data_IF_159955057310
#
_entry.id   IF_159955057310
#
_cell.length_a   1.000
_cell.length_b   1.000
_cell.length_c   1.000
_cell.angle_alpha   90.00
_cell.angle_beta   90.00
_cell.angle_gamma   90.00
#
_symmetry.space_group_name_H-M   'P 1'
#
loop_
_entity.id
_entity.type
_entity.pdbx_description
1 polymer ?
#
# COMPACT_ATOMS: atom_id res chain seq x y z
N UNK A 1 -41.31 -46.30 3.54
CA UNK A 1 -41.61 -45.02 4.89
C UNK A 1 -40.08 -44.71 5.65
N UNK A 2 -38.95 -45.37 5.01
CA UNK A 2 -37.67 -45.31 5.45
C UNK A 2 -36.97 -44.45 4.55
N UNK A 3 -37.27 -44.38 3.18
CA UNK A 3 -36.37 -43.17 2.32
C UNK A 3 -37.21 -41.76 2.27
N UNK A 4 -38.23 -41.62 2.50
CA UNK A 4 -38.67 -40.19 3.05
C UNK A 4 -38.69 -39.50 3.93
N UNK A 5 -38.19 -40.17 5.50
CA UNK A 5 -37.61 -40.04 6.57
C UNK A 5 -36.24 -39.20 5.97
N UNK A 6 -35.48 -40.16 5.62
CA UNK A 6 -34.01 -39.48 5.02
C UNK A 6 -33.90 -38.26 4.38
N UNK A 7 -34.62 -38.39 3.26
CA UNK A 7 -34.81 -36.86 2.61
C UNK A 7 -35.20 -35.93 3.57
N UNK A 8 -36.16 -35.86 4.68
CA UNK A 8 -36.40 -34.54 5.22
C UNK A 8 -35.11 -34.27 6.19
N UNK A 9 -34.82 -35.32 6.64
CA UNK A 9 -33.54 -34.98 8.12
C UNK A 9 -32.49 -34.23 6.69
N UNK A 10 -32.43 -34.62 6.22
CA UNK A 10 -31.32 -33.99 5.44
C UNK A 10 -31.19 -32.56 5.03
N UNK A 11 -32.61 -32.46 4.14
CA UNK A 11 -33.28 -31.06 3.96
C UNK A 11 -33.09 -30.18 5.57
N UNK A 12 -33.48 -30.65 6.72
CA UNK A 12 -33.75 -29.87 7.75
C UNK A 12 -32.22 -29.52 8.31
N UNK A 13 -31.63 -30.32 8.42
CA UNK A 13 -30.50 -30.29 8.79
C UNK A 13 -29.08 -28.89 8.09
N UNK A 14 -29.99 -28.45 6.96
CA UNK A 14 -29.68 -27.13 6.65
C UNK A 14 -30.27 -25.88 6.70
N UNK A 15 -31.25 -26.04 7.45
CA UNK A 15 -32.24 -24.81 7.77
C UNK A 15 -32.09 -25.00 9.52
N UNK A 16 -31.44 -23.87 10.12
CA UNK A 16 -31.56 -23.33 11.94
C UNK A 16 -32.81 -23.53 12.33
N UNK A 17 -33.76 -24.53 11.99
CA UNK A 17 -35.20 -24.49 12.33
C UNK A 17 -35.63 -25.63 13.05
N UNK A 18 -35.99 -25.86 13.98
CA UNK A 18 -36.31 -27.47 14.29
C UNK A 18 -37.79 -27.59 13.52
N UNK A 19 -38.15 -29.08 13.34
CA UNK A 19 -39.37 -29.18 12.53
C UNK A 19 -40.47 -28.74 13.90
N UNK A 20 -41.52 -28.47 13.62
CA UNK A 20 -42.40 -28.18 14.00
C UNK A 20 -43.65 -29.10 14.68
N UNK A 21 -43.39 -29.86 14.39
CA UNK A 21 -44.63 -31.05 14.98
C UNK A 21 -44.18 -32.26 15.30
N UNK A 22 -44.55 -32.92 16.37
CA UNK A 22 -44.17 -34.35 17.06
C UNK A 22 -44.43 -35.50 15.39
N UNK A 23 -43.18 -36.19 16.31
CA UNK A 23 -43.35 -37.44 15.23
C UNK A 23 -44.61 -38.34 14.93
N UNK A 24 -45.87 -38.04 16.29
CA UNK A 24 -46.55 -38.91 16.72
C UNK A 24 -47.80 -38.07 15.67
N UNK A 25 -47.89 -36.71 15.63
CA UNK A 25 -48.64 -35.64 15.01
C UNK A 25 -48.40 -36.03 13.33
N UNK A 26 -46.76 -36.12 12.90
CA UNK A 26 -46.29 -36.50 11.36
C UNK A 26 -47.09 -37.34 11.35
N UNK A 27 -47.33 -38.42 11.98
CA UNK A 27 -47.92 -39.82 11.20
C UNK A 27 -49.14 -40.12 10.90
N UNK A 28 -49.62 -39.63 11.75
CA UNK A 28 -51.12 -39.20 11.77
C UNK A 28 -51.96 -38.31 10.99
N UNK A 29 -50.95 -37.84 9.87
CA UNK A 29 -51.09 -36.20 9.04
C UNK A 29 -51.77 -36.92 7.71
N UNK A 30 -52.92 -36.81 6.84
CA UNK A 30 -52.92 -36.80 5.74
C UNK A 30 -51.65 -37.07 4.53
N UNK A 31 -51.48 -38.38 4.01
CA UNK A 31 -51.18 -38.38 3.00
C UNK A 31 -50.58 -36.80 1.97
N UNK A 32 -51.91 -36.46 1.29
CA UNK A 32 -51.52 -35.34 0.55
C UNK A 32 -51.00 -33.99 1.00
N UNK A 33 -51.33 -33.89 2.04
CA UNK A 33 -50.88 -32.77 3.07
C UNK A 33 -49.62 -32.51 3.35
N UNK A 34 -48.98 -33.80 3.87
CA UNK A 34 -47.59 -34.62 3.55
C UNK A 34 -46.93 -33.77 2.33
N UNK A 35 -46.81 -34.56 0.87
CA UNK A 35 -46.77 -34.45 0.01
C UNK A 35 -46.60 -32.94 -0.29
N UNK A 36 -48.02 -31.59 0.21
CA UNK A 36 -47.62 -30.60 -0.19
C UNK A 36 -46.17 -29.76 0.79
N UNK A 37 -46.55 -30.15 2.04
CA UNK A 37 -45.04 -29.57 2.87
C UNK A 37 -43.95 -30.27 2.11
N UNK A 38 -43.94 -31.23 1.91
CA UNK A 38 -42.91 -31.60 1.17
C UNK A 38 -42.77 -31.36 -0.14
N UNK A 39 -43.17 -30.72 -0.87
CA UNK A 39 -43.52 -29.65 -2.37
C UNK A 39 -42.64 -28.29 -1.69
N UNK A 40 -43.61 -27.78 -0.76
CA UNK A 40 -43.19 -26.56 -0.81
C UNK A 40 -41.44 -26.23 0.39
N UNK A 41 -41.16 -27.21 1.35
CA UNK A 41 -39.83 -27.32 1.48
C UNK A 41 -38.48 -27.32 0.13
N UNK A 42 -39.20 -28.10 -0.90
CA UNK A 42 -38.15 -28.33 -1.91
C UNK A 42 -38.26 -26.92 -3.38
N UNK A 43 -39.43 -26.21 -2.71
CA UNK A 43 -39.46 -25.16 -3.34
C UNK A 43 -38.75 -24.17 -2.64
N UNK A 44 -38.68 -24.19 -1.42
CA UNK A 44 -38.12 -22.91 -0.47
C UNK A 44 -36.62 -23.14 -0.81
N UNK A 45 -35.71 -24.34 -0.37
CA UNK A 45 -34.79 -24.87 -1.06
C UNK A 45 -34.07 -24.36 -2.09
N UNK A 46 -34.95 -24.41 -3.33
CA UNK A 46 -34.72 -23.93 -4.16
C UNK A 46 -34.43 -22.61 -4.68
N UNK A 47 -35.80 -21.32 -3.67
CA UNK A 47 -35.56 -20.00 -3.88
C UNK A 47 -34.20 -19.64 -2.82
N UNK A 48 -33.93 -20.40 -1.77
CA UNK A 48 -33.07 -19.90 -1.34
C UNK A 48 -31.33 -20.00 -1.78
N UNK A 49 -31.59 -21.07 -3.01
CA UNK A 49 -30.36 -20.92 -3.73
C UNK A 49 -30.31 -19.97 -4.90
N UNK A 50 -31.67 -19.40 -5.35
CA UNK A 50 -31.65 -18.77 -5.73
C UNK A 50 -30.94 -17.30 -5.45
N UNK A 51 -31.36 -17.21 -4.13
CA UNK A 51 -31.44 -15.43 -3.26
C UNK A 51 -29.89 -15.87 -3.39
N UNK A 52 -28.78 -16.77 -2.65
CA UNK A 52 -27.81 -16.98 -2.96
C UNK A 52 -26.93 -16.42 -3.90
N UNK A 53 -27.49 -16.98 -5.01
CA UNK A 53 -26.86 -16.94 -6.55
C UNK A 53 -26.81 -15.31 -6.95
N UNK A 54 -27.74 -14.95 -6.88
CA UNK A 54 -28.37 -13.37 -6.97
C UNK A 54 -27.45 -12.31 -6.34
N UNK A 55 -27.63 -12.58 -4.77
CA UNK A 55 -26.89 -12.13 -3.80
C UNK A 55 -25.30 -11.85 -4.08
N UNK A 56 -24.95 -13.22 -4.58
CA UNK A 56 -23.26 -13.34 -4.55
C UNK A 56 -22.78 -12.12 -6.33
N UNK A 57 -23.97 -12.21 -7.28
CA UNK A 57 -23.99 -11.60 -8.59
C UNK A 57 -24.19 -9.87 -7.86
N UNK A 58 -25.07 -9.48 -7.11
CA UNK A 58 -25.20 -7.95 -6.64
C UNK A 58 -23.75 -7.51 -5.77
N UNK A 59 -23.22 -8.48 -5.14
CA UNK A 59 -21.98 -8.10 -4.31
C UNK A 59 -20.64 -7.86 -4.94
N UNK A 60 -20.80 -8.49 -6.19
CA UNK A 60 -19.78 -7.36 -6.91
C UNK A 60 -20.44 -6.43 -7.25
N UNK A 61 -19.62 -5.64 -6.48
CA UNK A 61 -18.98 -3.78 -6.71
C UNK A 61 -18.13 -3.38 -7.82
N UNK A 62 -18.20 -2.38 -8.12
CA UNK A 62 -16.90 -2.25 -9.00
C UNK A 62 -15.53 -2.05 -8.42
N UNK A 63 -15.06 -3.01 -7.56
CA UNK A 63 -13.60 -3.04 -7.43
C UNK A 63 -12.58 -4.28 -7.62
N UNK A 64 -13.41 -5.59 -8.20
CA UNK A 64 -13.06 -6.48 -8.74
C UNK A 64 -13.66 -6.85 -9.49
N UNK A 65 -14.38 -6.01 -10.55
CA UNK A 65 -14.51 -6.65 -11.74
C UNK A 65 -13.54 -5.78 -12.60
N UNK A 66 -12.89 -6.74 -13.72
CA UNK A 66 -12.01 -6.49 -15.17
C UNK A 66 -13.00 -6.30 -16.15
N UNK A 67 -14.02 -4.49 -15.97
CA UNK A 67 -14.65 -4.60 -16.86
C UNK A 67 -14.04 -2.77 -17.07
N UNK A 68 -13.86 -2.35 -18.30
CA UNK A 68 -13.40 -1.28 -18.97
C UNK A 68 -14.53 -0.43 -18.76
N UNK A 69 -14.26 0.78 -18.68
CA UNK A 69 -15.64 1.97 -18.20
C UNK A 69 -16.05 2.30 -19.21
N UNK A 70 -16.15 1.61 -20.43
CA UNK A 70 -17.11 1.40 -21.44
C UNK A 70 -18.64 0.63 -21.80
N UNK A 71 -18.48 0.36 -20.46
CA UNK A 71 -19.59 -1.00 -20.24
C UNK A 71 -20.87 -0.27 -20.48
N UNK A 72 -20.91 1.45 -20.06
CA UNK A 72 -22.17 2.23 -19.84
C UNK A 72 -22.80 2.32 -20.71
N UNK A 73 -24.33 1.84 -21.40
CA UNK A 73 -24.84 2.43 -22.04
C UNK A 73 -24.85 4.02 -22.50
N UNK A 74 -24.55 4.70 -23.58
CA UNK A 74 -24.68 6.00 -24.00
C UNK A 74 -25.83 6.48 -23.78
N UNK A 75 -27.33 5.47 -23.85
CA UNK A 75 -28.84 6.14 -23.47
C UNK A 75 -29.01 5.71 -22.56
N UNK A 76 -28.51 5.83 -21.20
CA UNK A 76 -29.07 6.14 -20.07
C UNK A 76 -29.19 7.43 -19.43
N UNK A 77 -30.24 7.96 -19.93
CA UNK A 77 -30.55 9.22 -19.12
C UNK A 77 -30.45 9.24 -17.88
N UNK A 78 -29.58 10.02 -17.76
CA UNK A 78 -28.72 10.08 -16.07
C UNK A 78 -30.11 10.96 -15.41
N UNK A 79 -30.45 11.06 -14.75
CA UNK A 79 -31.35 11.71 -13.92
C UNK A 79 -30.80 13.18 -13.55
N UNK A 80 -31.46 14.26 -14.41
CA UNK A 80 -30.88 15.89 -14.16
C UNK A 80 -31.24 16.55 -13.39
N UNK A 81 -29.78 16.18 -12.34
CA UNK A 81 -29.61 17.05 -11.14
C UNK A 81 -29.94 18.02 -11.16
N UNK A 82 -31.04 18.45 -10.26
CA UNK A 82 -31.65 19.98 -10.09
C UNK A 82 -30.40 20.41 -9.90
N UNK A 83 -29.84 22.16 -10.52
CA UNK A 83 -28.98 22.71 -10.44
C UNK A 83 -29.16 23.18 -8.91
N UNK A 84 -28.31 22.55 -7.99
CA UNK A 84 -28.25 23.36 -6.53
C UNK A 84 -27.91 24.82 -6.87
N UNK A 85 -28.36 25.70 -5.76
CA UNK A 85 -28.36 27.05 -6.13
C UNK A 85 -26.37 27.50 -6.20
N UNK A 86 -26.43 28.53 -6.86
CA UNK A 86 -24.77 29.03 -6.70
C UNK A 86 -23.96 28.76 -5.51
N UNK A 87 -22.92 27.76 -6.24
CA UNK A 87 -22.43 27.66 -4.84
C UNK A 87 -21.54 28.79 -4.17
N UNK A 88 -21.76 28.58 -2.61
CA UNK A 88 -20.84 29.85 -1.83
C UNK A 88 -19.28 29.80 -2.35
N UNK A 89 -18.94 30.95 -2.86
CA UNK A 89 -17.61 31.46 -3.31
C UNK A 89 -16.66 30.30 -2.48
N UNK A 90 -16.24 29.42 -3.00
CA UNK A 90 -14.94 29.08 -1.99
C UNK A 90 -14.05 29.68 -1.62
N UNK A 91 -13.32 30.46 -0.29
CA UNK A 91 -12.82 31.36 -0.14
C UNK A 91 -11.63 30.72 -0.20
N UNK A 92 -11.18 31.49 -1.15
CA UNK A 92 -9.33 30.97 -1.76
C UNK A 92 -8.57 31.08 -0.26
N UNK A 93 -8.11 29.91 -0.41
CA UNK A 93 -7.10 29.39 0.58
C UNK A 93 -6.38 30.13 0.44
N UNK A 94 -5.61 30.54 2.01
CA UNK A 94 -4.43 31.43 2.06
C UNK A 94 -3.48 30.27 1.50
N UNK A 95 -2.29 31.21 0.90
CA UNK A 95 -0.97 30.14 0.52
C UNK A 95 0.00 30.24 1.63
N UNK A 96 0.02 29.19 1.33
CA UNK A 96 1.43 28.68 2.65
C UNK A 96 2.37 29.18 2.31
N UNK A 97 3.22 29.85 2.39
CA UNK A 97 4.60 29.93 2.32
C UNK A 97 5.55 29.16 2.85
N UNK A 98 6.36 28.98 1.53
CA UNK A 98 7.73 27.80 1.82
C UNK A 98 8.02 28.04 3.56
N UNK A 99 8.77 26.96 4.54
CA UNK A 99 9.40 27.59 5.74
C UNK A 99 10.64 28.06 5.20
N UNK A 100 11.60 29.20 5.63
CA UNK A 100 12.85 29.49 5.55
C UNK A 100 13.34 28.40 6.50
N UNK A 101 14.35 28.06 5.51
CA UNK A 101 15.56 27.25 6.49
C UNK A 101 16.72 28.00 6.69
N UNK A 102 17.54 27.36 7.36
CA UNK A 102 18.96 27.64 7.75
C UNK A 102 19.45 27.56 6.82
N UNK A 103 20.41 28.67 6.35
CA UNK A 103 21.19 28.63 4.87
C UNK A 103 22.62 28.05 5.35
N UNK A 104 23.20 27.74 4.34
CA UNK A 104 24.21 26.78 4.53
C UNK A 104 25.22 28.30 3.75
N UNK A 105 24.57 29.16 2.74
CA UNK A 105 25.90 30.27 2.54
C UNK A 105 24.23 31.27 2.65
N UNK A 106 25.07 32.87 2.55
CA UNK A 106 23.90 34.14 2.72
C UNK A 106 24.81 35.05 1.47
N UNK A 107 24.05 35.22 0.73
CA UNK A 107 24.45 36.14 -0.28
C UNK A 107 23.69 37.48 -0.41
N UNK A 108 24.52 38.53 0.06
CA UNK A 108 23.67 39.78 -0.05
C UNK A 108 22.96 40.59 -1.29
N UNK A 109 22.42 40.67 -2.09
CA UNK A 109 22.12 41.19 -3.32
C UNK A 109 22.04 42.33 -3.12
N UNK A 110 22.83 43.61 -3.41
CA UNK A 110 22.42 45.13 -3.71
C UNK A 110 22.37 45.57 -4.81
N UNK A 111 21.37 46.44 -4.76
CA UNK A 111 20.85 47.41 -6.36
C UNK A 111 22.12 47.58 -7.12
N UNK A 112 22.06 47.75 -8.44
CA UNK A 112 23.18 47.95 -9.11
C UNK A 112 23.23 48.71 -10.17
N UNK A 113 21.79 48.84 -10.55
CA UNK A 113 21.98 50.14 -11.13
C UNK A 113 20.41 50.90 -11.07
N UNK A 114 20.26 51.88 -10.52
CA UNK A 114 18.73 52.82 -10.99
C UNK A 114 18.40 52.79 -12.40
N UNK A 115 16.67 53.14 -12.95
CA UNK A 115 16.49 53.15 -14.41
C UNK A 115 17.12 54.93 -14.61
N UNK A 116 17.29 55.62 -13.68
CA UNK A 116 17.92 56.99 -13.98
C UNK A 116 19.42 57.13 -14.46
N UNK A 117 20.43 56.13 -14.65
CA UNK A 117 21.36 55.81 -14.83
C UNK A 117 22.23 55.62 -12.84
N UNK A 118 21.64 55.81 -12.06
CA UNK A 118 22.65 56.37 -10.57
C UNK A 118 22.72 54.42 -10.06
N UNK A 119 24.53 54.25 -10.19
CA UNK A 119 24.94 53.33 -9.11
C UNK A 119 25.63 53.03 -8.40
N UNK A 120 25.09 54.04 -7.35
CA UNK A 120 25.92 54.47 -6.18
C UNK A 120 24.48 54.18 -4.91
N UNK A 121 24.58 53.48 -3.86
CA UNK A 121 23.25 53.11 -3.10
C UNK A 121 24.21 52.78 -1.73
N UNK A 122 23.88 53.74 -1.14
CA UNK A 122 24.85 54.18 0.25
C UNK A 122 24.18 53.65 1.41
N UNK A 123 22.33 53.69 1.15
CA UNK A 123 21.78 53.21 2.31
C UNK A 123 21.17 51.95 1.79
N UNK A 124 21.11 50.96 1.98
CA UNK A 124 20.47 49.54 1.49
C UNK A 124 20.34 49.12 3.07
N UNK A 125 18.68 48.34 2.95
CA UNK A 125 18.30 47.68 4.08
C UNK A 125 17.78 46.37 3.68
N UNK A 126 17.81 44.90 4.19
CA UNK A 126 16.87 44.34 3.50
C UNK A 126 15.52 44.25 3.48
N UNK A 127 14.88 43.66 2.97
CA UNK A 127 13.47 44.16 2.68
C UNK A 127 12.99 42.78 2.57
N UNK A 128 13.47 41.56 2.00
CA UNK A 128 13.10 40.16 1.35
C UNK A 128 14.19 39.43 1.49
N UNK A 129 14.08 38.14 2.11
CA UNK A 129 14.95 37.08 1.63
C UNK A 129 14.19 36.19 0.60
N UNK A 130 15.47 35.73 -0.47
CA UNK A 130 14.97 34.84 -1.20
C UNK A 130 15.92 33.75 -1.33
N UNK A 131 15.14 32.02 -0.80
CA UNK A 131 15.73 31.23 -0.57
C UNK A 131 15.78 30.40 -1.86
N UNK A 132 16.89 29.88 -2.37
CA UNK A 132 16.74 28.46 -2.89
C UNK A 132 17.54 27.74 -2.54
N UNK A 133 16.74 26.51 -2.81
CA UNK A 133 17.23 25.14 -2.18
C UNK A 133 17.71 24.23 -3.45
N UNK A 134 19.08 23.60 -3.11
CA UNK A 134 19.39 23.30 -4.35
C UNK A 134 19.72 21.83 -3.85
N UNK A 135 19.70 20.55 -4.23
CA UNK A 135 20.31 19.02 -4.11
C UNK A 135 21.90 19.15 -4.43
N UNK A 136 22.69 19.36 -3.73
CA UNK A 136 24.21 18.81 -4.03
C UNK A 136 24.22 17.17 -4.57
N UNK A 137 25.00 17.01 -5.06
CA UNK A 137 25.67 15.62 -6.11
C UNK A 137 25.94 14.90 -4.73
N UNK A 138 25.45 13.67 -5.16
CA UNK A 138 25.19 12.49 -4.42
C UNK A 138 26.51 11.46 -4.83
N UNK A 139 27.78 11.71 -3.37
CA UNK A 139 28.58 10.67 -4.25
C UNK A 139 28.06 9.38 -3.31
N UNK A 140 29.17 8.06 -3.67
CA UNK A 140 28.79 7.65 -3.01
C UNK A 140 30.35 6.63 -2.23
N UNK A 141 29.91 6.80 -1.07
CA UNK A 141 31.60 6.18 0.10
C UNK A 141 31.42 4.80 -0.23
N UNK A 142 32.69 4.20 -1.07
CA UNK A 142 32.90 2.86 -1.48
C UNK A 142 33.97 2.51 -0.79
N UNK A 143 34.29 1.62 0.28
CA UNK A 143 35.12 0.66 0.51
C UNK A 143 35.54 -0.56 0.12
N UNK A 144 36.42 -0.74 -1.14
CA UNK A 144 36.73 -2.08 -0.66
C UNK A 144 37.44 -3.15 0.29
N UNK A 145 36.70 -3.96 0.70
CA UNK A 145 37.95 -4.75 1.62
C UNK A 145 38.54 -6.15 0.78
N UNK A 146 40.05 -6.07 0.58
CA UNK A 146 40.78 -7.13 0.10
C UNK A 146 41.20 -7.92 1.09
N UNK A 147 40.61 -9.26 0.63
CA UNK A 147 40.78 -10.10 1.97
C UNK A 147 41.92 -11.07 1.24
N UNK A 148 42.92 -11.08 2.44
CA UNK A 148 44.51 -11.74 2.20
C UNK A 148 44.01 -13.61 2.86
N UNK A 149 45.07 -14.42 2.33
CA UNK A 149 45.14 -15.77 2.68
C UNK A 149 46.70 -15.66 2.97
N UNK A 150 47.19 -16.22 4.48
CA UNK A 150 48.27 -16.67 4.29
C UNK A 150 48.32 -17.65 5.23
N UNK A 151 49.65 -18.73 4.79
CA UNK A 151 49.78 -20.32 5.63
C UNK A 151 50.64 -19.50 7.06
N UNK A 152 50.20 -20.67 7.92
CA UNK A 152 51.07 -20.36 9.43
C UNK A 152 52.07 -20.72 9.47
N UNK A 153 53.12 -19.75 9.58
CA UNK A 153 54.67 -20.32 9.55
C UNK A 153 54.76 -21.41 10.80
N UNK A 154 54.16 -21.93 11.61
CA UNK A 154 54.24 -22.39 12.98
C UNK A 154 53.54 -23.97 12.77
N UNK A 155 52.31 -24.33 12.10
CA UNK A 155 51.74 -25.22 11.88
C UNK A 155 51.35 -25.47 10.38
N UNK A 156 51.92 -24.66 8.81
CA UNK A 156 51.73 -25.07 7.79
C UNK A 156 50.15 -24.81 6.98
N UNK A 157 49.00 -24.56 8.29
CA UNK A 157 47.60 -24.02 8.16
C UNK A 157 47.00 -22.67 7.02
N UNK A 158 46.49 -22.94 6.47
CA UNK A 158 46.05 -21.80 5.42
C UNK A 158 45.20 -20.98 6.05
N UNK A 159 45.13 -19.98 6.59
CA UNK A 159 44.19 -18.78 7.31
C UNK A 159 43.72 -17.94 6.16
N UNK A 160 42.74 -17.61 6.06
CA UNK A 160 41.91 -16.54 5.44
C UNK A 160 41.32 -15.17 6.10
N UNK A 161 41.30 -14.31 5.67
CA UNK A 161 41.14 -12.61 6.19
C UNK A 161 39.73 -12.98 5.84
N UNK A 162 38.90 -12.66 7.13
CA UNK A 162 37.08 -12.38 7.38
C UNK A 162 36.37 -10.99 7.55
N UNK A 163 35.88 -10.54 6.92
CA UNK A 163 35.37 -9.33 6.60
C UNK A 163 34.72 -8.72 7.93
N UNK A 164 34.40 -7.85 8.75
CA UNK A 164 34.11 -7.41 9.94
C UNK A 164 32.59 -7.52 9.73
N UNK A 165 31.78 -7.74 11.01
CA UNK A 165 30.26 -8.40 10.98
C UNK A 165 29.68 -7.32 10.46
N UNK A 166 29.69 -6.33 10.60
CA UNK A 166 28.87 -4.64 10.50
C UNK A 166 29.25 -4.75 9.14
N UNK A 167 30.11 -5.19 8.05
CA UNK A 167 30.15 -5.01 6.82
C UNK A 167 29.85 -5.83 5.94
N UNK A 168 29.56 -7.05 6.57
CA UNK A 168 29.33 -8.41 5.84
C UNK A 168 28.10 -8.18 4.76
N UNK A 169 27.28 -7.36 4.93
CA UNK A 169 25.95 -7.10 4.34
C UNK A 169 26.23 -6.34 2.82
N UNK A 170 27.43 -5.52 2.73
CA UNK A 170 27.76 -4.58 1.82
C UNK A 170 27.64 -3.78 1.32
N UNK A 171 26.41 -3.16 2.02
CA UNK A 171 25.82 -1.60 2.15
C UNK A 171 25.87 -1.20 3.47
N UNK A 172 25.91 0.18 3.38
CA UNK A 172 25.99 0.81 4.53
C UNK A 172 24.34 1.14 5.09
N UNK A 173 24.89 1.31 6.25
CA UNK A 173 23.77 1.92 7.59
C UNK A 173 22.46 2.98 6.66
N UNK A 174 23.35 4.02 6.29
CA UNK A 174 22.30 5.18 5.65
C UNK A 174 21.87 5.06 4.21
N UNK A 175 22.39 3.96 3.36
CA UNK A 175 21.95 3.73 2.27
C UNK A 175 21.07 2.91 2.48
N UNK A 176 21.24 1.74 3.00
CA UNK A 176 20.36 0.70 3.85
C UNK A 176 18.41 1.34 4.72
N UNK A 177 18.73 2.36 5.16
CA UNK A 177 17.88 3.20 5.56
C UNK A 177 16.94 3.58 4.63
N UNK A 178 17.62 4.10 3.70
CA UNK A 178 17.52 5.03 2.35
C UNK A 178 16.10 4.33 1.63
N UNK A 179 16.67 2.96 1.46
CA UNK A 179 16.36 1.67 0.46
C UNK A 179 14.85 1.34 1.68
N UNK A 180 15.32 1.17 2.94
CA UNK A 180 13.83 0.83 4.00
C UNK A 180 13.03 2.02 3.05
N UNK A 181 12.86 3.38 4.27
CA UNK A 181 12.43 4.26 3.64
C UNK A 181 11.32 4.05 2.28
N UNK A 182 11.88 4.24 1.53
CA UNK A 182 11.32 3.98 0.24
C UNK A 182 10.68 3.20 0.01
N UNK A 183 10.81 1.74 0.14
CA UNK A 183 10.14 0.51 0.46
C UNK A 183 8.36 0.76 1.67
N UNK A 184 9.20 1.05 3.05
CA UNK A 184 7.98 0.81 3.89
C UNK A 184 6.96 1.74 4.26
N UNK A 185 7.92 3.06 4.00
CA UNK A 185 6.70 4.31 3.89
C UNK A 185 6.34 5.05 2.35
N UNK A 186 7.15 5.08 1.71
CA UNK A 186 6.74 5.39 -0.04
C UNK A 186 6.21 4.46 -0.56
N UNK A 187 6.10 3.11 -0.19
CA UNK A 187 5.41 2.18 -0.67
C UNK A 187 6.41 1.60 -2.05
N UNK A 188 7.04 2.28 -2.52
CA UNK A 188 7.59 2.16 -3.72
C UNK A 188 8.31 0.47 -4.09
N UNK A 189 8.08 -0.06 -5.53
CA UNK A 189 8.32 -1.08 -6.15
C UNK A 189 9.54 -1.37 -5.89
N UNK A 190 10.37 -2.89 -5.76
CA UNK A 190 11.85 -2.84 -6.18
C UNK A 190 12.27 -2.57 -7.26
N UNK A 191 11.75 -2.80 -8.30
CA UNK A 191 12.22 -2.09 -9.27
C UNK A 191 12.07 -0.56 -9.39
N UNK A 192 11.32 0.07 -8.75
CA UNK A 192 11.13 1.64 -8.80
C UNK A 192 12.63 1.93 -7.75
N UNK A 193 13.26 1.51 -6.94
CA UNK A 193 14.28 1.24 -5.71
C UNK A 193 14.90 1.04 -6.71
N UNK A 194 15.14 0.28 -7.57
CA UNK A 194 16.49 -0.28 -8.53
C UNK A 194 16.53 0.82 -9.11
N UNK A 195 15.58 1.59 -9.98
CA UNK A 195 16.03 2.85 -11.23
C UNK A 195 16.06 4.04 -10.27
N UNK A 196 15.96 4.38 -9.15
CA UNK A 196 16.37 5.15 -8.78
C UNK A 196 17.89 4.86 -8.21
N UNK A 197 18.03 4.09 -7.50
CA UNK A 197 19.75 3.51 -7.38
C UNK A 197 20.88 3.67 -8.01
N UNK A 198 19.85 3.88 -9.64
CA UNK A 198 20.53 3.38 -10.88
C UNK A 198 20.71 4.93 -11.18
N UNK A 199 19.83 5.77 -11.14
CA UNK A 199 19.64 7.12 -11.73
C UNK A 199 20.26 8.34 -11.38
N UNK A 200 19.68 8.34 -9.88
CA UNK A 200 20.30 9.30 -9.19
C UNK A 200 20.73 9.19 -7.94
N UNK A 201 21.12 7.69 -7.35
CA UNK A 201 22.43 7.05 -6.63
C UNK A 201 23.43 7.14 -7.41
N UNK A 202 23.58 6.64 -8.83
CA UNK A 202 24.49 6.13 -9.84
C UNK A 202 25.37 4.59 -9.19
N UNK A 203 24.46 3.52 -8.98
CA UNK A 203 25.28 2.43 -8.73
C UNK A 203 24.19 1.39 -9.16
N UNK A 204 23.87 0.26 -9.64
CA UNK A 204 23.23 -1.19 -9.53
C UNK A 204 23.05 -1.56 -8.36
N UNK A 205 21.78 -2.18 -8.13
CA UNK A 205 21.47 -2.96 -7.31
C UNK A 205 20.64 -3.84 -7.27
N UNK A 206 20.48 -5.22 -7.36
CA UNK A 206 19.50 -6.50 -7.72
C UNK A 206 18.14 -6.45 -6.72
N UNK A 207 17.18 -6.52 -7.35
CA UNK A 207 15.89 -6.98 -6.76
C UNK A 207 16.25 -7.76 -5.06
N UNK A 208 16.77 -9.04 -5.56
CA UNK A 208 17.16 -9.75 -4.13
C UNK A 208 17.89 -9.04 -3.16
N UNK A 209 18.58 -8.18 -3.67
CA UNK A 209 19.32 -7.22 -2.53
C UNK A 209 19.05 -6.15 -1.78
N UNK A 210 17.76 -5.84 -2.97
CA UNK A 210 16.73 -4.42 -2.02
C UNK A 210 16.11 -5.27 -1.23
N UNK A 211 15.73 -6.40 -1.49
CA UNK A 211 14.80 -7.42 -0.59
C UNK A 211 15.89 -7.71 0.48
N UNK A 212 16.64 -8.25 0.50
CA UNK A 212 17.82 -8.67 2.26
C UNK A 212 17.36 -7.28 2.88
N UNK A 213 18.04 -5.66 1.72
CA UNK A 213 18.03 -4.71 2.91
C UNK A 213 16.47 -4.33 3.64
N UNK A 214 15.71 -4.66 2.87
CA UNK A 214 14.12 -4.61 3.23
C UNK A 214 14.30 -5.62 4.84
N UNK A 215 14.29 -6.49 4.51
CA UNK A 215 14.26 -7.80 5.59
C UNK A 215 15.14 -7.43 6.72
N UNK A 216 16.26 -7.13 6.88
CA UNK A 216 17.08 -6.72 7.65
C UNK A 216 16.65 -5.47 8.66
N UNK A 217 16.21 -4.41 7.65
CA UNK A 217 15.64 -3.16 8.59
C UNK A 217 14.00 -3.73 9.35
N UNK A 218 13.51 -4.24 9.18
CA UNK A 218 12.07 -5.10 9.07
C UNK A 218 12.37 -5.78 10.87
N UNK A 219 13.53 -6.62 10.45
CA UNK A 219 13.55 -7.11 11.68
C UNK A 219 14.15 -6.69 12.75
N UNK A 220 15.38 -5.46 12.43
CA UNK A 220 15.58 -4.66 13.04
C UNK A 220 14.64 -3.98 14.07
N UNK A 221 13.10 -3.12 13.10
CA UNK A 221 12.07 -2.59 13.85
C UNK A 221 11.24 -3.35 14.55
N UNK A 222 11.14 -4.91 14.30
CA UNK A 222 10.22 -5.69 15.14
C UNK A 222 10.02 -5.21 15.83
N UNK A 223 10.83 -5.66 16.66
CA UNK A 223 10.97 -5.49 18.65
C UNK A 223 10.19 -4.20 19.01
N UNK A 224 9.96 -3.22 18.50
CA UNK A 224 9.80 -1.34 18.43
C UNK A 224 8.31 -1.37 18.05
N UNK A 225 7.88 -2.19 17.47
CA UNK A 225 6.97 -2.16 16.38
C UNK A 225 5.53 -3.08 17.61
N UNK A 226 6.08 -4.17 17.93
CA UNK A 226 5.59 -5.10 18.56
C UNK A 226 5.47 -4.10 20.38
N UNK A 227 6.28 -3.78 20.63
CA UNK A 227 6.23 -2.56 21.92
C UNK A 227 5.30 -1.81 22.16
N UNK A 228 4.92 -0.79 20.79
CA UNK A 228 3.91 -0.39 20.33
C UNK A 228 2.24 -0.63 20.47
N UNK A 229 2.21 -1.98 20.21
CA UNK A 229 0.86 -2.79 19.59
C UNK A 229 0.19 -2.96 21.70
#
# INVERSE_FOLDING_TARGET
MTEVKQNIADLIQKSEQPFPFSDKDWAETPEPVKNFVLFLLKKNAELEKRIEVLEKKLNKNSSNSSKPPSSDSPYKEKPKKNKKGKGKKKKRRKGHRQEMLEPTDVENIVPKACVCGNTHFDNTSPYYTHQVIELPEIEMEVTHFVLHKGACPCCGKLNKAVVPKEHRTGFGPRLSAMIAQMAGNMGDSRTIIQDFCSSVVGFHISLGAIQKVIDRASEAIKPHYENMR
#
